data_IF_336975705908
#
_entry.id   IF_336975705908
#
_cell.length_a   1.000
_cell.length_b   1.000
_cell.length_c   1.000
_cell.angle_alpha   90.00
_cell.angle_beta   90.00
_cell.angle_gamma   90.00
#
_symmetry.space_group_name_H-M   'P 1'
#
loop_
_entity.id
_entity.type
_entity.pdbx_description
1 polymer ?
#
# COMPACT_ATOMS: atom_id res chain seq x y z
N UNK A 1 22.28 61.53 -33.31
CA UNK A 1 23.21 62.29 -34.63
C UNK A 1 23.11 60.96 -36.14
N UNK A 2 22.56 62.00 -36.85
CA UNK A 2 22.92 63.12 -38.17
C UNK A 2 21.71 63.09 -39.47
N UNK A 3 20.67 63.76 -39.07
CA UNK A 3 20.71 64.67 -40.44
C UNK A 3 21.54 64.26 -41.45
N UNK A 4 20.39 64.57 -42.87
CA UNK A 4 20.94 65.44 -43.68
C UNK A 4 19.67 64.64 -45.13
N UNK A 5 18.99 65.63 -45.32
CA UNK A 5 18.84 66.15 -46.35
C UNK A 5 18.93 65.98 -47.71
N UNK A 6 17.93 65.75 -48.83
CA UNK A 6 18.25 66.61 -50.18
C UNK A 6 17.07 66.86 -50.91
N UNK A 7 16.42 67.92 -50.03
CA UNK A 7 15.38 68.58 -51.43
C UNK A 7 16.20 68.65 -52.50
N UNK A 8 15.79 68.39 -54.39
CA UNK A 8 15.44 69.28 -55.21
C UNK A 8 15.37 68.57 -56.33
N UNK A 9 14.27 68.25 -57.00
CA UNK A 9 13.98 68.60 -58.30
C UNK A 9 12.58 68.46 -58.58
N UNK A 10 11.70 69.12 -58.45
CA UNK A 10 9.99 69.64 -59.03
C UNK A 10 10.26 70.66 -59.31
N UNK A 11 11.20 71.39 -59.49
CA UNK A 11 10.89 72.95 -60.67
C UNK A 11 11.52 72.24 -61.86
N UNK A 12 12.39 71.54 -62.19
CA UNK A 12 12.54 71.49 -64.04
C UNK A 12 11.55 70.62 -64.76
N UNK A 13 10.74 70.28 -64.45
CA UNK A 13 9.76 69.81 -65.24
C UNK A 13 8.48 70.58 -65.99
N UNK A 14 8.40 72.03 -65.18
CA UNK A 14 7.28 72.43 -65.33
C UNK A 14 6.94 73.86 -66.62
N UNK A 15 8.50 73.63 -67.18
CA UNK A 15 8.90 74.44 -68.20
C UNK A 15 8.55 73.96 -69.92
N UNK A 16 8.41 72.54 -69.90
CA UNK A 16 8.01 72.48 -71.61
C UNK A 16 7.42 72.08 -71.90
N UNK A 17 5.60 72.17 -71.17
CA UNK A 17 4.53 71.84 -71.83
C UNK A 17 3.86 73.43 -71.81
N UNK A 18 4.17 73.90 -73.26
CA UNK A 18 3.57 74.99 -73.19
C UNK A 18 2.05 74.70 -73.79
N UNK A 19 1.29 76.03 -73.54
CA UNK A 19 0.01 76.78 -73.72
C UNK A 19 -1.22 75.90 -74.98
N UNK A 20 -1.97 75.05 -74.42
CA UNK A 20 -3.01 74.75 -75.55
C UNK A 20 -4.61 74.21 -75.24
N UNK A 21 -4.85 74.94 -75.10
CA UNK A 21 -6.36 75.21 -75.90
C UNK A 21 -7.43 73.98 -74.74
N UNK A 22 -8.17 74.76 -74.04
CA UNK A 22 -9.45 74.39 -72.78
C UNK A 22 -10.72 74.09 -73.91
N UNK A 23 -10.72 73.49 -74.64
CA UNK A 23 -12.49 73.16 -74.78
C UNK A 23 -13.19 72.44 -74.19
N UNK A 24 -13.60 72.98 -73.23
CA UNK A 24 -14.59 72.72 -72.19
C UNK A 24 -15.40 71.34 -72.49
N UNK A 25 -14.76 69.91 -72.74
CA UNK A 25 -15.27 68.68 -73.43
C UNK A 25 -16.92 68.15 -72.30
N UNK A 26 -16.96 68.84 -71.49
CA UNK A 26 -17.70 68.31 -69.89
C UNK A 26 -19.58 68.95 -70.38
N UNK A 27 -19.45 69.78 -71.14
CA UNK A 27 -20.95 70.16 -71.60
C UNK A 27 -21.38 69.95 -72.53
N UNK A 28 -21.14 68.35 -73.38
CA UNK A 28 -21.80 67.92 -74.74
C UNK A 28 -22.51 66.89 -73.60
N UNK A 29 -24.15 66.55 -74.15
CA UNK A 29 -24.91 66.59 -73.70
C UNK A 29 -25.31 64.76 -74.14
N UNK A 30 -23.91 64.44 -74.84
CA UNK A 30 -23.79 62.85 -75.27
C UNK A 30 -22.69 62.45 -74.28
N UNK A 31 -21.94 63.00 -73.53
CA UNK A 31 -20.77 62.57 -72.41
C UNK A 31 -22.20 62.58 -71.17
N UNK A 32 -22.95 63.18 -70.86
CA UNK A 32 -23.18 62.47 -69.54
C UNK A 32 -24.53 61.32 -69.93
N UNK A 33 -25.01 61.23 -70.96
CA UNK A 33 -25.73 59.95 -71.69
C UNK A 33 -24.61 59.03 -71.61
N UNK A 34 -23.54 58.68 -71.87
CA UNK A 34 -22.31 57.91 -72.29
C UNK A 34 -21.92 57.71 -70.17
N UNK A 35 -21.78 58.74 -69.83
CA UNK A 35 -22.06 57.99 -68.22
C UNK A 35 -22.50 57.66 -67.17
N UNK A 36 -24.36 57.97 -67.88
CA UNK A 36 -25.24 57.09 -67.09
C UNK A 36 -25.34 56.06 -68.11
N UNK A 37 -25.16 55.65 -69.09
CA UNK A 37 -25.27 54.26 -69.53
C UNK A 37 -24.09 53.30 -68.94
N UNK A 38 -23.08 53.80 -68.64
CA UNK A 38 -21.89 53.04 -68.10
C UNK A 38 -22.33 52.94 -66.43
N UNK A 39 -22.56 53.61 -65.75
CA UNK A 39 -22.92 53.90 -64.16
C UNK A 39 -23.84 52.92 -64.21
N UNK A 40 -25.11 52.49 -64.81
CA UNK A 40 -25.94 51.66 -65.38
C UNK A 40 -26.12 50.58 -65.84
N UNK A 41 -25.21 50.21 -66.58
CA UNK A 41 -24.61 49.03 -66.98
C UNK A 41 -23.54 48.25 -65.66
N UNK A 42 -22.51 49.21 -65.21
CA UNK A 42 -21.87 48.70 -64.22
C UNK A 42 -23.00 48.37 -62.55
N UNK A 43 -24.18 49.25 -62.61
CA UNK A 43 -24.87 48.44 -61.21
C UNK A 43 -25.69 47.23 -61.28
N UNK A 44 -25.80 47.16 -63.00
CA UNK A 44 -26.78 46.36 -63.60
C UNK A 44 -25.76 44.62 -62.76
N UNK A 45 -24.49 45.32 -63.80
CA UNK A 45 -24.00 44.08 -63.38
C UNK A 45 -23.66 43.92 -62.14
N UNK A 46 -23.21 44.69 -61.13
CA UNK A 46 -22.95 44.31 -59.81
C UNK A 46 -24.01 43.64 -59.06
N UNK A 47 -25.24 44.12 -59.53
CA UNK A 47 -26.87 43.80 -59.31
C UNK A 47 -27.10 42.35 -59.15
N UNK A 48 -26.41 42.24 -60.68
CA UNK A 48 -26.62 40.94 -60.77
C UNK A 48 -25.93 40.04 -60.13
N UNK A 49 -24.36 40.66 -60.21
CA UNK A 49 -23.87 39.58 -59.08
C UNK A 49 -23.90 39.41 -57.56
N UNK A 50 -24.57 39.96 -56.99
CA UNK A 50 -25.16 40.41 -55.65
C UNK A 50 -25.94 39.21 -55.79
N UNK A 51 -27.05 39.24 -56.76
CA UNK A 51 -28.03 38.08 -56.87
C UNK A 51 -27.94 36.97 -56.80
N UNK A 52 -26.63 36.94 -58.03
CA UNK A 52 -25.66 35.46 -58.11
C UNK A 52 -25.40 34.91 -56.63
N UNK A 53 -24.83 35.47 -55.81
CA UNK A 53 -23.99 35.07 -54.63
C UNK A 53 -25.19 34.88 -53.47
N UNK A 54 -25.95 35.59 -53.77
CA UNK A 54 -27.44 35.58 -52.34
C UNK A 54 -28.38 34.16 -52.64
N UNK A 55 -28.00 33.51 -54.17
CA UNK A 55 -28.84 32.41 -54.88
C UNK A 55 -27.98 31.30 -54.69
N UNK A 56 -26.46 31.50 -54.64
CA UNK A 56 -25.93 30.44 -54.56
C UNK A 56 -26.58 29.11 -52.94
N UNK A 57 -27.27 28.46 -53.42
CA UNK A 57 -27.40 27.41 -53.01
C UNK A 57 -26.34 26.64 -52.11
N UNK A 58 -27.05 26.79 -50.47
CA UNK A 58 -25.64 25.70 -49.82
C UNK A 58 -25.09 24.58 -50.60
N UNK A 59 -23.53 24.37 -50.46
CA UNK A 59 -23.31 22.85 -51.37
C UNK A 59 -23.09 22.26 -49.45
N UNK A 60 -24.21 21.23 -49.35
CA UNK A 60 -23.70 20.34 -48.74
C UNK A 60 -22.75 19.09 -49.47
N UNK A 61 -21.73 19.26 -48.03
CA UNK A 61 -20.86 18.33 -48.09
C UNK A 61 -21.36 16.91 -47.51
N UNK A 62 -21.85 15.93 -48.64
CA UNK A 62 -22.65 14.74 -47.84
C UNK A 62 -21.72 13.64 -48.00
N UNK A 63 -21.37 12.84 -47.12
CA UNK A 63 -20.53 11.98 -46.49
C UNK A 63 -21.63 10.56 -46.36
N UNK A 64 -21.54 9.47 -46.98
CA UNK A 64 -21.92 8.47 -47.15
C UNK A 64 -21.85 8.11 -45.35
N UNK A 65 -22.46 7.54 -44.46
CA UNK A 65 -22.44 6.84 -43.40
C UNK A 65 -22.00 5.69 -43.65
N UNK A 66 -20.92 5.58 -43.23
CA UNK A 66 -20.38 3.63 -43.33
C UNK A 66 -20.62 3.51 -41.71
N UNK A 67 -21.08 2.50 -41.56
CA UNK A 67 -20.88 1.51 -40.21
C UNK A 67 -19.39 1.15 -40.26
N UNK A 68 -18.75 1.09 -39.37
CA UNK A 68 -17.55 0.96 -38.67
C UNK A 68 -17.57 0.52 -37.21
N UNK A 69 -16.73 -0.12 -36.49
CA UNK A 69 -16.20 -0.96 -35.80
C UNK A 69 -15.64 0.48 -34.72
N UNK A 70 -16.61 0.50 -33.37
CA UNK A 70 -15.74 1.15 -32.76
C UNK A 70 -15.35 1.20 -31.54
N UNK A 71 -13.85 1.17 -31.14
CA UNK A 71 -13.01 0.98 -30.27
C UNK A 71 -12.98 1.82 -29.44
N UNK A 72 -13.96 1.19 -27.84
CA UNK A 72 -13.48 2.21 -26.98
C UNK A 72 -12.29 1.77 -26.06
N UNK A 73 -11.47 3.29 -25.80
CA UNK A 73 -10.43 2.56 -24.91
C UNK A 73 -10.27 3.60 -23.57
N UNK A 74 -10.27 2.63 -22.27
CA UNK A 74 -10.18 3.14 -21.32
C UNK A 74 -8.68 3.62 -20.87
N UNK A 75 -8.50 4.71 -20.54
CA UNK A 75 -7.07 5.38 -19.83
C UNK A 75 -7.00 5.55 -18.78
N UNK A 76 -5.80 4.50 -18.05
CA UNK A 76 -6.01 4.90 -16.10
C UNK A 76 -4.40 4.77 -16.31
N UNK A 77 -4.53 5.28 -15.25
CA UNK A 77 -2.90 5.18 -14.10
C UNK A 77 -2.73 4.49 -13.40
N UNK A 78 -1.95 3.53 -13.30
CA UNK A 78 -1.34 2.17 -12.02
C UNK A 78 -0.26 2.27 -11.57
N UNK A 79 0.02 1.72 -10.44
CA UNK A 79 1.30 1.34 -9.76
C UNK A 79 1.66 -0.48 -10.02
N UNK A 80 3.39 -0.77 -10.44
CA UNK A 80 3.66 -1.87 -10.21
C UNK A 80 3.77 -1.98 -8.93
N UNK A 81 2.92 -3.29 -8.79
CA UNK A 81 3.31 -3.83 -6.96
C UNK A 81 3.67 -5.38 -6.91
N UNK A 82 4.42 -5.92 -6.01
CA UNK A 82 4.99 -7.38 -6.18
C UNK A 82 3.07 -7.64 -5.24
N UNK A 83 3.53 -9.15 -6.15
CA UNK A 83 2.13 -10.21 -6.51
C UNK A 83 1.81 -10.17 -4.85
N UNK A 84 2.85 -10.31 -3.64
CA UNK A 84 2.74 -10.64 -2.39
C UNK A 84 3.86 -9.89 -1.39
N UNK A 85 3.26 -9.03 -0.56
CA UNK A 85 4.06 -8.33 0.55
C UNK A 85 3.06 -8.68 1.80
N UNK A 86 4.13 -8.93 2.48
CA UNK A 86 4.33 -8.81 3.94
C UNK A 86 4.97 -8.17 5.07
N UNK A 87 3.76 -7.09 6.00
CA UNK A 87 4.60 -6.10 6.79
C UNK A 87 4.70 -6.61 8.00
N UNK A 88 6.14 -6.43 8.55
CA UNK A 88 6.30 -7.02 10.07
C UNK A 88 6.21 -6.05 10.69
N UNK A 89 5.92 -6.15 11.88
CA UNK A 89 5.60 -5.45 12.93
C UNK A 89 6.46 -5.73 14.13
N UNK A 90 6.41 -5.43 15.38
CA UNK A 90 6.45 -5.73 16.58
C UNK A 90 5.58 -6.37 17.57
N UNK A 91 5.51 -7.49 17.97
CA UNK A 91 4.60 -7.91 19.12
C UNK A 91 4.61 -7.33 20.70
N UNK A 92 5.93 -6.59 20.62
CA UNK A 92 6.46 -6.17 21.99
C UNK A 92 6.63 -4.90 21.98
N UNK A 93 6.71 -4.10 23.30
CA UNK A 93 7.08 -3.02 23.05
C UNK A 93 8.50 -2.93 23.78
N UNK A 94 9.52 -1.88 23.19
CA UNK A 94 11.16 -2.04 23.47
C UNK A 94 11.54 -1.19 22.73
N UNK A 95 12.64 -0.82 23.50
CA UNK A 95 13.38 -0.34 22.72
C UNK A 95 14.47 -1.30 21.47
N UNK A 96 14.66 -0.72 20.32
CA UNK A 96 15.51 -1.77 19.42
C UNK A 96 17.12 -1.47 19.48
N UNK A 97 17.58 -2.26 19.49
CA UNK A 97 18.97 -2.70 20.00
C UNK A 97 19.68 -2.79 18.56
N UNK A 98 19.62 -3.40 17.84
CA UNK A 98 20.15 -3.40 16.55
C UNK A 98 19.39 -3.53 15.59
N UNK A 99 19.57 -3.38 14.00
CA UNK A 99 19.16 -3.55 13.27
C UNK A 99 20.06 -4.31 12.25
N UNK A 100 19.70 -5.92 11.66
CA UNK A 100 20.74 -6.67 10.81
C UNK A 100 20.37 -6.73 9.43
N UNK A 101 19.45 -5.99 8.86
CA UNK A 101 19.35 -5.87 7.27
C UNK A 101 18.51 -4.43 7.01
N UNK A 102 18.88 -3.93 5.74
CA UNK A 102 18.84 -2.70 5.29
C UNK A 102 17.53 -3.34 4.17
N UNK A 103 17.32 -2.32 3.24
CA UNK A 103 16.87 -2.02 2.06
C UNK A 103 17.10 -2.71 0.74
N UNK A 104 16.48 -3.82 0.15
CA UNK A 104 17.16 -4.29 -0.73
C UNK A 104 17.46 -5.68 -0.53
N UNK A 105 17.87 -5.62 0.87
CA UNK A 105 18.60 -7.21 1.32
C UNK A 105 17.60 -8.66 0.84
N UNK A 106 18.10 -9.13 0.61
CA UNK A 106 17.46 -10.67 0.77
C UNK A 106 17.69 -11.57 2.24
N UNK A 107 16.07 -11.68 2.37
CA UNK A 107 15.99 -12.17 3.82
C UNK A 107 15.20 -13.89 3.14
N UNK A 108 15.57 -14.75 4.44
CA UNK A 108 14.91 -16.22 4.65
C UNK A 108 14.09 -15.94 5.44
N UNK A 109 13.30 -16.73 5.48
CA UNK A 109 12.14 -17.29 6.66
C UNK A 109 12.88 -17.49 8.04
N UNK A 110 12.07 -16.80 9.13
CA UNK A 110 12.88 -17.16 10.36
C UNK A 110 14.04 -16.67 10.77
N UNK A 111 14.67 -15.72 9.52
CA UNK A 111 16.27 -15.06 9.27
C UNK A 111 15.83 -13.82 10.52
N UNK A 112 16.45 -13.15 11.51
CA UNK A 112 16.35 -12.12 12.36
C UNK A 112 16.77 -10.91 11.49
N UNK A 113 15.51 -10.42 12.43
CA UNK A 113 15.79 -8.76 11.07
C UNK A 113 15.94 -7.57 12.46
N UNK A 114 15.36 -8.07 13.04
CA UNK A 114 15.47 -6.43 14.35
C UNK A 114 15.76 -7.26 15.52
N UNK A 115 16.45 -7.13 16.79
CA UNK A 115 16.85 -7.48 18.35
C UNK A 115 16.17 -6.06 18.85
N UNK A 116 15.50 -6.16 19.69
CA UNK A 116 14.76 -5.18 20.66
C UNK A 116 15.91 -5.67 22.09
N UNK A 117 15.62 -4.82 22.85
CA UNK A 117 16.63 -4.73 24.28
C UNK A 117 16.23 -5.57 25.01
N UNK A 118 16.82 -6.88 25.46
CA UNK A 118 16.21 -8.16 26.29
C UNK A 118 16.29 -8.00 27.48
N UNK A 119 17.12 -7.05 28.00
CA UNK A 119 17.95 -6.68 29.53
C UNK A 119 16.47 -6.99 30.31
N UNK A 120 15.32 -6.21 30.37
CA UNK A 120 14.14 -6.74 31.26
C UNK A 120 14.03 -8.12 31.07
N UNK A 121 13.58 -8.30 29.86
CA UNK A 121 13.13 -10.14 29.46
C UNK A 121 13.85 -11.16 30.33
N UNK A 122 15.22 -10.95 29.65
CA UNK A 122 16.00 -11.78 30.66
C UNK A 122 16.18 -12.21 32.21
N UNK A 123 16.21 -10.87 32.54
CA UNK A 123 15.87 -10.72 34.06
C UNK A 123 14.60 -10.95 34.69
N UNK A 124 13.32 -11.37 33.92
CA UNK A 124 12.32 -11.59 33.88
C UNK A 124 12.56 -13.44 34.16
N UNK A 125 13.27 -13.75 32.96
CA UNK A 125 13.56 -15.41 32.51
C UNK A 125 14.18 -15.78 33.99
N UNK A 126 15.38 -15.16 34.18
CA UNK A 126 16.01 -15.61 35.53
C UNK A 126 15.10 -15.79 36.88
N UNK A 127 14.10 -14.83 36.70
CA UNK A 127 13.19 -14.88 38.36
C UNK A 127 12.43 -15.54 37.68
N UNK A 128 12.06 -16.27 36.75
CA UNK A 128 10.63 -17.61 36.35
C UNK A 128 11.59 -18.82 36.30
N UNK A 129 13.31 -18.99 35.91
CA UNK A 129 13.79 -19.82 36.44
C UNK A 129 13.85 -20.20 37.72
N UNK A 130 14.34 -19.33 38.17
CA UNK A 130 14.50 -19.64 39.99
C UNK A 130 13.15 -19.83 40.70
N UNK A 131 11.47 -19.36 40.61
CA UNK A 131 10.42 -19.56 40.64
C UNK A 131 10.53 -21.27 40.51
N UNK A 132 10.82 -21.59 39.34
CA UNK A 132 10.58 -22.96 38.95
C UNK A 132 11.54 -24.14 39.50
N UNK A 133 12.91 -23.73 40.09
CA UNK A 133 13.64 -24.55 40.77
C UNK A 133 13.65 -24.35 42.38
N UNK A 134 12.85 -23.32 42.74
CA UNK A 134 11.91 -23.13 44.21
C UNK A 134 10.25 -24.21 44.43
N UNK A 135 10.07 -24.15 43.28
CA UNK A 135 8.84 -25.11 43.26
C UNK A 135 9.22 -26.40 43.64
N UNK A 136 10.13 -26.91 42.41
CA UNK A 136 10.80 -28.37 42.49
C UNK A 136 11.23 -28.67 43.79
N UNK A 137 12.27 -27.64 44.50
CA UNK A 137 12.54 -28.54 45.65
C UNK A 137 11.95 -28.19 46.95
N UNK A 138 10.26 -27.46 46.54
CA UNK A 138 9.23 -27.62 47.68
C UNK A 138 8.70 -29.07 47.30
N UNK A 139 8.48 -30.03 45.91
CA UNK A 139 8.68 -30.66 45.17
C UNK A 139 9.14 -32.06 46.01
N UNK A 140 10.25 -31.72 45.92
CA UNK A 140 11.00 -32.80 46.47
C UNK A 140 10.72 -33.39 48.14
N UNK A 141 10.70 -31.66 49.01
CA UNK A 141 10.25 -31.66 50.18
C UNK A 141 9.00 -32.82 50.48
N UNK A 142 8.20 -32.08 49.76
CA UNK A 142 6.70 -33.32 50.14
C UNK A 142 6.61 -34.73 49.57
N UNK A 143 7.64 -35.21 48.94
CA UNK A 143 7.94 -36.45 48.21
C UNK A 143 8.23 -37.18 49.16
N UNK A 144 9.80 -36.13 50.01
CA UNK A 144 10.59 -37.05 51.42
C UNK A 144 9.01 -37.07 52.47
N UNK A 145 7.96 -35.71 52.66
CA UNK A 145 7.97 -35.72 53.84
C UNK A 145 6.08 -37.27 53.42
N UNK A 146 6.03 -37.35 52.16
CA UNK A 146 4.82 -38.66 51.69
C UNK A 146 5.79 -39.91 52.12
N UNK A 147 6.96 -40.01 51.50
CA UNK A 147 7.62 -41.15 51.75
C UNK A 147 7.94 -41.59 53.59
N UNK A 148 7.90 -40.93 54.41
CA UNK A 148 8.25 -40.83 55.68
C UNK A 148 6.45 -41.02 56.33
N UNK A 149 5.67 -40.55 55.86
CA UNK A 149 4.55 -41.18 56.34
C UNK A 149 3.84 -42.34 56.04
N UNK A 150 4.43 -42.40 54.78
CA UNK A 150 4.28 -44.04 54.38
C UNK A 150 4.72 -45.13 54.53
N UNK A 151 5.90 -44.81 55.43
CA UNK A 151 6.35 -45.50 55.98
C UNK A 151 6.11 -46.11 57.17
N UNK A 152 5.84 -45.00 57.66
CA UNK A 152 5.01 -45.25 59.24
C UNK A 152 4.10 -45.61 59.33
N UNK A 153 3.32 -45.54 58.34
CA UNK A 153 2.08 -46.62 58.11
C UNK A 153 2.24 -47.64 58.08
N UNK A 154 3.21 -48.32 57.19
CA UNK A 154 3.10 -49.76 56.95
C UNK A 154 4.31 -50.42 58.19
N UNK A 155 4.96 -49.86 59.04
CA UNK A 155 5.44 -50.25 60.17
C UNK A 155 4.53 -50.53 61.61
N UNK A 156 3.24 -49.51 61.26
CA UNK A 156 2.34 -49.51 62.50
C UNK A 156 1.40 -51.00 62.23
N UNK A 157 1.13 -51.00 60.34
CA UNK A 157 0.25 -51.92 60.20
C UNK A 157 1.09 -53.27 60.26
N UNK A 158 2.41 -52.92 60.24
CA UNK A 158 2.53 -54.53 60.45
C UNK A 158 3.00 -54.90 62.18
N UNK A 159 2.96 -53.84 62.94
CA UNK A 159 3.09 -54.41 64.38
C UNK A 159 1.29 -53.99 65.00
N UNK A 160 0.40 -53.92 63.99
CA UNK A 160 -1.08 -54.10 64.42
C UNK A 160 -1.41 -56.38 63.67
N UNK A 161 -0.79 -56.39 63.07
CA UNK A 161 -0.80 -57.65 62.24
C UNK A 161 -0.09 -58.48 63.06
N UNK A 162 1.37 -58.06 63.30
CA UNK A 162 1.89 -59.09 64.66
C UNK A 162 1.22 -59.40 65.86
N UNK A 163 0.35 -57.78 66.29
CA UNK A 163 0.22 -58.18 67.96
C UNK A 163 -1.09 -59.02 67.79
N UNK A 164 -1.86 -59.67 66.56
CA UNK A 164 -3.23 -59.94 66.32
C UNK A 164 -4.19 -58.93 66.64
N UNK A 165 -4.07 -57.56 66.03
CA UNK A 165 -5.03 -56.50 67.05
C UNK A 165 -5.14 -55.86 67.99
N UNK A 166 -4.13 -56.02 68.86
CA UNK A 166 -3.99 -55.37 69.95
C UNK A 166 -3.02 -53.91 69.71
N UNK A 167 -1.85 -53.90 69.43
CA UNK A 167 -1.48 -52.65 69.36
C UNK A 167 -0.83 -52.09 67.84
N UNK A 168 -0.94 -51.22 67.44
CA UNK A 168 -1.62 -49.75 67.87
C UNK A 168 -3.27 -50.26 67.94
N UNK A 169 -3.94 -49.02 68.50
CA UNK A 169 -5.47 -48.80 68.84
C UNK A 169 -5.47 -48.10 67.06
N UNK A 170 -7.45 -48.63 66.69
CA UNK A 170 -8.17 -48.85 66.23
C UNK A 170 -7.81 -46.60 65.25
N UNK A 171 -7.50 -45.93 66.64
CA UNK A 171 -7.71 -44.64 66.20
C UNK A 171 -6.24 -44.04 65.74
N UNK A 172 -5.07 -44.76 66.24
CA UNK A 172 -3.85 -44.52 65.52
C UNK A 172 -3.26 -45.15 64.49
N UNK A 173 -4.12 -46.41 64.16
CA UNK A 173 -3.86 -46.32 62.70
C UNK A 173 -4.54 -45.60 61.49
N UNK A 174 -5.89 -45.32 61.84
CA UNK A 174 -6.66 -43.92 61.20
C UNK A 174 -5.81 -42.72 61.46
N UNK A 175 -5.43 -42.31 62.37
CA UNK A 175 -4.85 -40.87 62.24
C UNK A 175 -2.96 -41.04 61.17
N UNK A 176 -2.91 -42.36 61.58
CA UNK A 176 -1.40 -42.77 60.64
C UNK A 176 -2.05 -42.31 59.09
N UNK A 177 -3.17 -43.48 58.72
CA UNK A 177 -3.96 -43.28 57.48
C UNK A 177 -4.11 -41.87 56.94
N UNK A 178 -4.93 -41.03 57.34
CA UNK A 178 -5.07 -39.64 57.35
C UNK A 178 -3.93 -38.77 57.15
N UNK A 179 -2.68 -39.01 58.06
CA UNK A 179 -1.42 -38.21 57.92
C UNK A 179 -0.91 -39.02 56.25
N UNK A 180 -1.40 -39.71 55.72
CA UNK A 180 -0.78 -40.18 54.66
C UNK A 180 -1.14 -39.35 53.27
N UNK A 181 -2.84 -39.41 53.33
CA UNK A 181 -3.60 -38.84 52.74
C UNK A 181 -3.27 -37.19 52.44
N UNK A 182 -2.82 -36.68 53.84
CA UNK A 182 -2.84 -34.78 54.08
C UNK A 182 -1.38 -35.42 53.19
N UNK A 183 -0.06 -36.20 53.30
CA UNK A 183 0.85 -35.48 52.37
C UNK A 183 0.56 -36.19 50.69
N UNK A 184 -0.48 -37.03 50.43
CA UNK A 184 -0.63 -37.11 49.00
C UNK A 184 -1.19 -35.77 48.84
N UNK A 185 -1.78 -35.04 49.92
CA UNK A 185 -2.54 -34.03 48.76
C UNK A 185 -1.80 -32.43 49.04
N UNK A 186 -0.30 -32.68 49.81
CA UNK A 186 0.67 -32.05 49.57
C UNK A 186 1.54 -31.90 48.38
N UNK A 187 1.47 -33.40 48.35
CA UNK A 187 1.97 -33.83 47.13
C UNK A 187 1.57 -32.84 45.77
N UNK A 188 0.27 -33.62 45.53
CA UNK A 188 -0.78 -32.70 44.50
C UNK A 188 -0.44 -31.41 44.80
N UNK A 189 -0.66 -30.84 45.60
CA UNK A 189 -0.54 -28.79 45.33
C UNK A 189 0.73 -28.99 44.91
N UNK A 190 1.95 -29.63 45.52
CA UNK A 190 3.30 -28.87 45.22
C UNK A 190 3.56 -29.23 43.84
N UNK A 191 3.20 -30.37 42.96
CA UNK A 191 3.02 -30.66 41.88
C UNK A 191 2.46 -29.80 40.90
N UNK A 192 1.33 -29.01 40.73
CA UNK A 192 0.68 -28.41 40.65
C UNK A 192 0.75 -26.67 40.58
N UNK A 193 1.75 -26.41 41.65
CA UNK A 193 2.88 -25.02 41.83
C UNK A 193 3.93 -25.52 40.52
N UNK A 194 4.64 -26.25 40.65
CA UNK A 194 5.54 -26.34 39.53
C UNK A 194 4.97 -26.84 38.38
N UNK A 195 3.85 -27.05 37.74
CA UNK A 195 3.31 -27.10 37.07
C UNK A 195 3.27 -25.01 36.29
N UNK A 196 2.52 -24.65 37.34
CA UNK A 196 1.94 -23.16 37.03
C UNK A 196 3.63 -22.23 37.18
N UNK A 197 4.67 -22.75 37.51
CA UNK A 197 5.53 -22.16 37.55
C UNK A 197 6.67 -22.21 36.43
N UNK A 198 6.52 -23.89 35.52
CA UNK A 198 6.79 -23.59 34.34
C UNK A 198 6.02 -23.11 33.18
N UNK A 199 4.57 -22.65 33.84
CA UNK A 199 3.40 -21.89 32.76
C UNK A 199 4.47 -20.83 32.55
N UNK A 200 4.52 -20.02 33.88
CA UNK A 200 5.21 -18.77 34.08
C UNK A 200 6.52 -18.49 32.66
N UNK A 201 7.31 -19.65 33.38
CA UNK A 201 8.93 -19.50 32.63
C UNK A 201 8.33 -19.41 31.04
N UNK A 202 7.36 -20.59 30.44
CA UNK A 202 6.85 -20.69 29.36
C UNK A 202 6.89 -19.42 28.51
N UNK A 203 5.91 -18.62 29.04
CA UNK A 203 5.61 -17.36 28.50
C UNK A 203 6.69 -16.27 28.52
N UNK A 204 7.31 -16.43 29.34
CA UNK A 204 8.83 -15.65 29.52
C UNK A 204 9.77 -15.96 28.20
N UNK A 205 10.08 -17.09 28.20
CA UNK A 205 11.19 -17.79 26.88
C UNK A 205 10.08 -17.08 25.89
N UNK A 206 9.08 -17.01 25.63
CA UNK A 206 8.23 -17.05 24.26
C UNK A 206 8.45 -15.58 24.15
N UNK A 207 7.96 -14.76 25.51
CA UNK A 207 8.45 -12.92 25.17
C UNK A 207 9.83 -12.89 24.48
N UNK A 208 10.69 -13.48 25.58
CA UNK A 208 12.19 -13.44 24.52
C UNK A 208 12.43 -13.62 23.41
N UNK A 209 11.58 -14.85 22.88
CA UNK A 209 12.01 -15.24 21.34
C UNK A 209 11.43 -14.16 20.67
N UNK A 210 9.95 -13.62 21.15
CA UNK A 210 9.22 -12.58 20.40
C UNK A 210 10.20 -11.16 20.53
N UNK A 211 10.84 -10.96 21.14
CA UNK A 211 12.13 -9.74 21.36
C UNK A 211 13.13 -9.78 19.92
N UNK A 212 13.63 -10.82 18.82
CA UNK A 212 13.94 -11.12 18.24
C UNK A 212 13.19 -11.01 16.55
N UNK A 213 12.86 -10.09 16.16
CA UNK A 213 12.05 -10.08 15.24
C UNK A 213 12.43 -10.59 14.19
N UNK A 214 11.92 -11.14 13.42
CA UNK A 214 12.06 -12.40 12.27
C UNK A 214 11.10 -12.35 11.33
N UNK A 215 11.85 -12.69 9.73
CA UNK A 215 10.89 -12.86 8.71
C UNK A 215 10.05 -13.95 8.79
N UNK A 216 8.87 -13.90 8.31
CA UNK A 216 7.81 -15.06 8.17
C UNK A 216 7.95 -15.37 6.95
N UNK A 217 8.59 -15.23 5.99
CA UNK A 217 8.49 -15.80 4.33
C UNK A 217 10.06 -15.44 3.52
N UNK A 218 10.57 -16.31 2.81
CA UNK A 218 11.86 -15.77 2.09
C UNK A 218 10.95 -14.62 0.95
N UNK A 219 12.14 -13.34 0.58
CA UNK A 219 11.61 -12.21 0.32
C UNK A 219 13.14 -11.13 0.37
N UNK A 220 12.65 -9.96 -0.18
CA UNK A 220 13.52 -8.74 -0.37
C UNK A 220 12.66 -7.33 0.32
N UNK A 221 13.34 -7.12 1.29
CA UNK A 221 12.93 -6.47 1.84
C UNK A 221 12.83 -4.73 1.13
N UNK A 222 11.66 -4.28 1.08
CA UNK A 222 11.07 -2.75 0.12
C UNK A 222 11.19 -2.00 0.86
N UNK A 223 10.86 -1.97 2.29
CA UNK A 223 10.82 -0.79 3.16
C UNK A 223 11.33 -0.72 4.33
N UNK A 224 12.03 -0.12 5.27
CA UNK A 224 12.74 -0.23 6.46
C UNK A 224 12.14 1.45 7.30
N UNK A 225 11.42 1.07 8.51
CA UNK A 225 10.93 1.85 9.05
C UNK A 225 11.10 2.30 10.56
N UNK A 226 12.49 1.72 10.70
CA UNK A 226 13.33 0.95 12.13
C UNK A 226 14.57 1.37 12.03
N UNK A 227 15.05 2.20 13.09
CA UNK A 227 16.50 2.31 13.16
C UNK A 227 17.06 2.01 14.81
N UNK A 228 18.21 1.90 15.02
CA UNK A 228 18.55 1.38 16.42
C UNK A 228 18.24 2.73 17.21
N UNK A 229 17.95 2.31 18.62
CA UNK A 229 17.46 3.51 19.51
C UNK A 229 16.16 3.92 19.32
N UNK A 230 15.38 3.51 18.45
CA UNK A 230 13.98 3.66 18.51
C UNK A 230 13.83 3.03 19.38
N UNK A 231 12.03 3.43 19.71
CA UNK A 231 11.36 2.71 20.38
C UNK A 231 9.84 2.30 19.93
N UNK A 232 9.57 0.99 20.22
CA UNK A 232 8.77 0.40 19.09
C UNK A 232 7.86 0.02 20.52
N UNK A 233 6.35 0.15 19.90
CA UNK A 233 5.08 -0.51 21.11
C UNK A 233 4.18 -1.00 20.04
N UNK A 234 3.74 -2.08 20.96
CA UNK A 234 2.49 -3.05 20.38
C UNK A 234 1.25 -2.53 20.68
N UNK A 235 0.77 -2.08 19.86
CA UNK A 235 -0.34 -0.93 19.86
C UNK A 235 -1.42 -1.55 18.95
N UNK A 236 -2.71 -1.33 19.11
CA UNK A 236 -3.45 -1.45 18.64
C UNK A 236 -3.42 -0.89 16.95
N UNK A 237 -2.38 0.19 16.65
CA UNK A 237 -2.05 0.43 15.36
C UNK A 237 -0.42 -0.96 15.36
N UNK A 238 -0.48 -1.37 14.86
CA UNK A 238 0.74 -2.51 14.44
C UNK A 238 2.08 -1.40 13.89
N UNK A 239 2.86 -0.47 13.79
CA UNK A 239 3.96 0.10 13.39
C UNK A 239 4.45 -0.79 12.41
N UNK A 240 4.49 -0.80 11.10
CA UNK A 240 5.39 -1.65 10.68
C UNK A 240 6.77 -1.18 10.63
N UNK A 241 7.40 -2.29 10.39
CA UNK A 241 8.71 -1.96 10.77
C UNK A 241 9.70 -1.72 9.53
N UNK A 242 8.92 -2.98 9.06
CA UNK A 242 9.56 -3.86 7.45
C UNK A 242 8.18 -4.01 6.49
N UNK A 243 8.64 -4.09 5.52
CA UNK A 243 7.45 -4.44 4.35
C UNK A 243 8.86 -4.91 3.30
N UNK A 244 8.04 -6.50 3.55
CA UNK A 244 8.90 -7.64 2.48
C UNK A 244 7.74 -8.23 1.47
N UNK A 245 8.37 -7.98 0.01
CA UNK A 245 8.04 -8.76 -0.67
C UNK A 245 8.38 -10.27 -1.41
N UNK A 246 7.57 -11.47 -1.54
CA UNK A 246 7.99 -12.50 -1.81
C UNK A 246 8.86 -12.61 -2.88
N UNK A 247 8.79 -11.91 -4.17
CA UNK A 247 9.15 -12.58 -5.39
C UNK A 247 8.72 -11.04 -6.03
N UNK A 248 9.82 -10.32 -6.61
CA UNK A 248 10.20 -9.34 -7.44
C UNK A 248 9.94 -9.36 -8.99
N UNK A 249 9.92 -10.76 -9.14
CA UNK A 249 9.47 -11.27 -10.66
C UNK A 249 8.33 -11.37 -11.02
N UNK A 250 7.33 -11.27 -9.72
CA UNK A 250 5.94 -11.41 -10.48
C UNK A 250 5.10 -10.21 -9.50
N UNK A 251 5.46 -9.27 -10.42
CA UNK A 251 4.61 -7.86 -10.34
C UNK A 251 3.02 -8.07 -10.24
N UNK A 252 2.00 -7.17 -10.02
CA UNK A 252 0.80 -6.94 -10.42
C UNK A 252 0.82 -5.43 -10.78
N UNK A 253 0.10 -4.99 -12.02
CA UNK A 253 -0.52 -3.69 -11.92
C UNK A 253 -1.68 -3.69 -11.13
N UNK A 254 -1.34 -2.64 -10.22
CA UNK A 254 -2.79 -2.02 -9.86
C UNK A 254 -3.47 -0.40 -10.77
N UNK A 255 -4.02 -0.58 -10.98
CA UNK A 255 -4.63 0.71 -11.59
C UNK A 255 -6.28 1.19 -11.56
N UNK A 256 -6.04 2.67 -11.22
CA UNK A 256 -6.68 3.37 -10.73
C UNK A 256 -7.82 3.84 -11.77
N UNK A 257 -8.92 3.05 -12.13
CA UNK A 257 -10.09 3.68 -13.08
C UNK A 257 -11.17 4.34 -12.08
N UNK A 258 -11.76 5.78 -13.19
CA UNK A 258 -12.58 6.38 -13.26
C UNK A 258 -13.46 5.77 -12.92
N UNK A 259 -14.59 6.49 -11.99
CA UNK A 259 -16.21 6.02 -11.76
C UNK A 259 -16.61 6.13 -12.84
N UNK A 260 -16.58 7.00 -13.84
CA UNK A 260 -17.02 7.54 -15.32
C UNK A 260 -17.05 5.89 -16.39
N UNK A 261 -15.59 5.42 -16.01
CA UNK A 261 -15.00 4.64 -16.95
C UNK A 261 -15.53 2.58 -16.54
N UNK A 262 -15.28 2.98 -15.30
CA UNK A 262 -15.12 1.50 -14.15
C UNK A 262 -16.40 0.60 -15.43
N UNK A 263 -17.65 1.16 -15.04
CA UNK A 263 -18.65 0.01 -15.60
C UNK A 263 -18.39 -0.43 -17.34
N UNK A 264 -17.67 -0.19 -17.83
CA UNK A 264 -16.93 -0.65 -19.20
C UNK A 264 -15.95 -1.71 -19.06
N UNK A 265 -14.97 -1.63 -18.05
CA UNK A 265 -13.71 -2.54 -17.15
C UNK A 265 -14.64 -3.96 -17.04
N UNK A 266 -13.80 -5.13 -17.56
CA UNK A 266 -14.40 -6.57 -17.14
C UNK A 266 -13.25 -6.97 -17.19
N UNK A 267 -13.28 -8.19 -16.15
CA UNK A 267 -12.68 -9.37 -15.73
C UNK A 267 -12.10 -9.75 -16.95
N UNK A 268 -11.01 -10.30 -17.06
CA UNK A 268 -10.43 -11.07 -18.70
C UNK A 268 -9.80 -10.35 -19.74
N UNK A 269 -10.30 -9.08 -19.89
CA UNK A 269 -10.48 -8.01 -21.03
C UNK A 269 -8.75 -7.72 -20.84
N UNK A 270 -8.43 -7.59 -22.77
CA UNK A 270 -7.38 -7.38 -22.53
C UNK A 270 -6.83 -5.83 -22.51
N UNK A 271 -5.65 -5.81 -22.24
CA UNK A 271 -4.95 -4.14 -21.55
C UNK A 271 -3.64 -4.38 -22.21
N UNK A 272 -2.99 -3.05 -22.18
CA UNK A 272 -1.85 -2.90 -22.30
C UNK A 272 -1.01 -1.48 -21.97
N UNK A 273 0.03 -1.67 -21.40
CA UNK A 273 0.05 -0.55 -20.49
C UNK A 273 2.07 -0.29 -20.78
N UNK A 274 2.23 1.02 -20.46
CA UNK A 274 3.65 1.22 -20.78
C UNK A 274 4.22 1.91 -19.36
N UNK A 275 5.57 1.86 -18.94
CA UNK A 275 6.66 2.05 -17.92
C UNK A 275 7.22 3.79 -18.29
N UNK A 276 7.14 4.19 -17.13
CA UNK A 276 7.97 5.70 -17.87
C UNK A 276 9.77 5.27 -17.85
N UNK A 277 10.03 4.29 -17.31
CA UNK A 277 11.45 4.21 -17.37
C UNK A 277 11.77 3.13 -19.15
N UNK A 278 10.36 3.11 -19.77
CA UNK A 278 10.63 2.43 -20.71
C UNK A 278 9.20 2.92 -21.96
N UNK A 279 9.29 4.37 -22.16
CA UNK A 279 8.22 4.86 -23.19
C UNK A 279 7.84 4.30 -23.98
N UNK A 280 8.65 3.76 -25.07
CA UNK A 280 8.36 3.13 -26.09
C UNK A 280 8.22 1.41 -26.22
N UNK A 281 8.62 1.45 -24.95
CA UNK A 281 7.87 -0.65 -25.00
C UNK A 281 6.40 -0.86 -24.10
N UNK A 282 5.31 -1.32 -25.01
CA UNK A 282 4.27 -1.72 -24.76
C UNK A 282 4.20 -2.90 -24.32
N UNK A 283 3.34 -3.27 -22.81
CA UNK A 283 3.64 -4.71 -21.93
C UNK A 283 2.12 -5.05 -22.31
N UNK A 284 1.71 -6.21 -22.70
CA UNK A 284 0.55 -6.77 -22.58
C UNK A 284 0.12 -7.08 -21.55
N UNK A 285 -0.97 -7.06 -20.94
CA UNK A 285 -1.71 -7.06 -19.82
C UNK A 285 -3.26 -8.03 -19.80
N UNK A 286 -3.77 -8.47 -18.55
CA UNK A 286 -4.63 -8.89 -18.37
C UNK A 286 -5.74 -8.47 -17.42
N UNK A 287 -6.84 -7.53 -17.47
CA UNK A 287 -7.52 -7.66 -16.27
C UNK A 287 -8.05 -8.93 -15.56
N UNK A 288 -7.56 -9.06 -14.11
CA UNK A 288 -7.95 -10.26 -13.63
C UNK A 288 -8.90 -10.08 -12.71
N UNK A 289 -8.94 -8.88 -11.76
CA UNK A 289 -10.14 -8.45 -10.82
C UNK A 289 -10.41 -7.07 -11.30
N UNK A 290 -11.29 -6.80 -10.94
CA UNK A 290 -11.93 -5.61 -10.18
C UNK A 290 -12.72 -5.36 -8.98
N UNK A 291 -11.97 -4.39 -8.45
CA UNK A 291 -12.84 -3.88 -7.08
C UNK A 291 -14.04 -3.43 -6.93
N UNK A 292 -14.84 -3.63 -6.57
CA UNK A 292 -16.25 -3.14 -6.03
C UNK A 292 -16.32 -2.23 -5.17
N UNK A 293 -15.09 -1.92 -4.54
CA UNK A 293 -14.92 -0.85 -3.32
C UNK A 293 -14.46 0.47 -4.07
N UNK A 294 -14.74 1.71 -3.94
CA UNK A 294 -14.50 2.46 -4.06
C UNK A 294 -13.24 3.84 -3.46
N UNK A 295 -12.32 3.98 -3.72
CA UNK A 295 -11.41 4.68 -2.61
C UNK A 295 -12.22 6.17 -3.41
N UNK A 296 -11.96 6.97 -2.50
CA UNK A 296 -12.14 8.30 -2.67
C UNK A 296 -10.81 9.55 -2.03
N UNK A 297 -10.53 9.63 -3.27
CA UNK A 297 -8.85 10.54 -3.41
C UNK A 297 -9.07 11.90 -3.58
N UNK A 298 -8.70 13.09 -2.81
CA UNK A 298 -8.97 14.31 -3.47
C UNK A 298 -10.28 14.51 -4.07
N UNK A 299 -11.11 14.33 -3.40
CA UNK A 299 -12.98 14.59 -4.41
C UNK A 299 -12.93 13.73 -5.55
N UNK A 300 -11.91 12.69 -5.80
CA UNK A 300 -12.21 12.20 -7.26
C UNK A 300 -12.34 10.05 -6.61
N UNK A 301 -13.43 10.04 -7.24
CA UNK A 301 -13.80 8.36 -6.75
C UNK A 301 -13.68 7.36 -7.76
N UNK A 302 -12.72 6.71 -7.45
CA UNK A 302 -11.62 5.89 -8.10
C UNK A 302 -11.72 4.54 -7.54
N UNK A 303 -12.16 3.22 -8.35
CA UNK A 303 -12.20 2.05 -8.47
C UNK A 303 -10.61 1.09 -8.52
N UNK A 304 -10.21 0.31 -7.73
CA UNK A 304 -9.44 -0.48 -8.38
C UNK A 304 -9.54 -1.71 -9.60
N UNK A 305 -8.15 -2.10 -10.27
CA UNK A 305 -8.74 -2.80 -11.14
C UNK A 305 -7.11 -3.82 -11.01
#
# INVERSE_FOLDING_TARGET
>A
MTKKNTTSSAKEVQELLGDGLSRRWWQSPTVWIGAVAIAGAVGGYLFWQSHKEANAKPQYVTQQAKRGDLSLTVAANGTLQPTRTVNIGSELSGTVRNVLVDVNDKVKKGQVLVELDTDKLQAQLNRSKASVASAQARLQQTQASLKEARANLARQEEVHRLSGGKVPSASELDSARAAVERAVAEEAAAQASVADARAALKTDETNLSKASIKSPIDGVILTRSVDPGNAVAASLQAVTLFTVAEDLQKLRLEVSVDEADIGQVQEGQRASFTVSAHPSRTYPAKVTRVDYGSTKTDNVVTYLA
#
